data_IF_095699492576
#
_entry.id   IF_095699492576
#
_cell.length_a   1.000
_cell.length_b   1.000
_cell.length_c   1.000
_cell.angle_alpha   90.00
_cell.angle_beta   90.00
_cell.angle_gamma   90.00
#
_symmetry.space_group_name_H-M   'P 1'
#
loop_
_entity.id
_entity.type
_entity.pdbx_description
1 polymer ?
#
# COMPACT_ATOMS: atom_id res chain seq x y z
N UNK A 1 5.09 -54.41 -50.15
CA UNK A 1 5.42 -53.00 -49.78
C UNK A 1 4.57 -52.29 -49.15
N UNK A 2 3.05 -52.79 -49.16
CA UNK A 2 2.55 -51.87 -48.13
C UNK A 2 2.71 -51.84 -46.51
N UNK A 3 3.14 -52.90 -46.04
CA UNK A 3 3.27 -52.95 -44.76
C UNK A 3 4.43 -52.37 -44.27
N UNK A 4 5.89 -52.15 -44.65
CA UNK A 4 6.80 -51.74 -44.21
C UNK A 4 6.62 -50.02 -44.10
N UNK A 5 5.66 -49.59 -45.38
CA UNK A 5 5.35 -47.95 -45.06
C UNK A 5 4.60 -47.47 -44.03
N UNK A 6 3.43 -48.08 -43.50
CA UNK A 6 3.05 -48.11 -42.31
C UNK A 6 3.85 -48.48 -41.28
N UNK A 7 4.98 -49.27 -41.00
CA UNK A 7 5.63 -49.67 -39.95
C UNK A 7 6.46 -48.36 -39.43
N UNK A 8 6.92 -47.38 -40.72
CA UNK A 8 7.72 -46.60 -40.72
C UNK A 8 7.34 -45.26 -40.64
N UNK A 9 6.07 -44.71 -41.04
CA UNK A 9 5.00 -44.26 -40.26
C UNK A 9 4.50 -43.93 -38.85
N UNK A 10 4.12 -45.29 -38.55
CA UNK A 10 4.31 -45.44 -36.75
C UNK A 10 5.59 -44.82 -35.78
N UNK A 11 6.10 -45.78 -36.16
CA UNK A 11 7.49 -45.03 -35.73
C UNK A 11 8.20 -44.01 -35.59
N UNK A 12 7.60 -43.01 -36.94
CA UNK A 12 7.74 -41.59 -37.08
C UNK A 12 7.05 -40.50 -36.46
N UNK A 13 6.02 -41.18 -36.44
CA UNK A 13 4.53 -40.63 -35.30
C UNK A 13 4.77 -40.59 -33.72
N UNK A 14 5.32 -42.15 -33.67
CA UNK A 14 5.73 -41.97 -31.80
C UNK A 14 6.86 -41.29 -31.63
N UNK A 15 8.19 -41.22 -32.21
CA UNK A 15 8.93 -40.26 -32.35
C UNK A 15 8.72 -38.97 -32.45
N UNK A 16 7.77 -38.13 -33.02
CA UNK A 16 7.24 -37.09 -33.20
C UNK A 16 6.66 -37.03 -31.60
N UNK A 17 5.73 -37.58 -31.35
CA UNK A 17 5.24 -37.39 -30.00
C UNK A 17 5.99 -37.61 -28.80
N UNK A 18 7.02 -38.10 -28.88
CA UNK A 18 8.20 -38.23 -27.31
C UNK A 18 9.00 -37.08 -27.73
N UNK A 19 9.12 -36.48 -28.85
CA UNK A 19 10.01 -34.91 -29.35
C UNK A 19 9.00 -33.94 -28.37
N UNK A 20 7.65 -33.96 -28.54
CA UNK A 20 7.03 -33.25 -28.15
C UNK A 20 6.44 -33.00 -26.90
N UNK A 21 6.59 -34.35 -26.13
CA UNK A 21 6.54 -34.46 -24.60
C UNK A 21 7.89 -34.05 -24.12
N UNK A 22 9.32 -33.72 -24.52
CA UNK A 22 10.23 -33.23 -23.92
C UNK A 22 10.69 -31.64 -24.09
N UNK A 23 9.31 -30.88 -24.27
CA UNK A 23 9.27 -29.75 -24.15
C UNK A 23 9.01 -28.84 -23.46
N UNK A 24 8.97 -29.79 -21.78
CA UNK A 24 8.79 -29.28 -21.11
C UNK A 24 9.93 -28.33 -20.34
N UNK A 25 9.75 -27.23 -21.39
CA UNK A 25 11.09 -25.94 -20.55
C UNK A 25 10.73 -26.27 -19.05
N UNK A 26 11.84 -26.83 -18.48
CA UNK A 26 12.29 -26.92 -16.93
C UNK A 26 12.61 -25.24 -16.98
N UNK A 27 11.38 -24.36 -16.29
CA UNK A 27 12.05 -23.51 -15.79
C UNK A 27 13.19 -23.29 -14.95
N UNK A 28 14.40 -22.65 -15.75
CA UNK A 28 15.71 -22.80 -14.43
C UNK A 28 15.18 -22.06 -13.88
N UNK A 29 15.95 -22.65 -12.19
CA UNK A 29 15.43 -21.93 -10.88
C UNK A 29 15.81 -20.54 -11.19
N UNK A 30 14.90 -19.78 -10.48
CA UNK A 30 14.99 -18.49 -10.99
C UNK A 30 16.15 -17.99 -9.49
N UNK A 31 17.28 -17.46 -10.40
CA UNK A 31 18.69 -17.23 -8.82
C UNK A 31 18.15 -15.85 -8.24
N UNK A 32 16.94 -15.38 -8.48
CA UNK A 32 16.06 -14.32 -7.58
C UNK A 32 15.45 -14.88 -6.53
N UNK A 33 15.21 -14.55 -5.27
CA UNK A 33 14.89 -14.54 -4.03
C UNK A 33 13.29 -14.65 -4.73
N UNK A 34 12.16 -15.33 -3.94
CA UNK A 34 11.03 -15.01 -3.84
C UNK A 34 10.24 -13.46 -3.42
N UNK A 35 9.79 -13.27 -4.64
CA UNK A 35 9.38 -12.07 -4.19
C UNK A 35 8.68 -11.70 -2.39
N UNK A 36 8.44 -12.12 -1.88
CA UNK A 36 8.33 -11.79 -0.47
C UNK A 36 9.29 -12.53 0.28
N UNK A 37 10.62 -12.68 0.20
CA UNK A 37 11.01 -13.33 1.08
C UNK A 37 12.13 -12.23 1.76
N UNK A 38 12.12 -11.13 1.80
CA UNK A 38 12.72 -10.31 2.88
C UNK A 38 11.61 -9.76 3.65
N UNK A 39 10.02 -9.98 3.44
CA UNK A 39 9.03 -9.99 4.49
C UNK A 39 8.65 -11.20 5.17
N UNK A 40 9.05 -12.48 4.59
CA UNK A 40 8.70 -13.72 5.41
C UNK A 40 10.06 -13.53 6.41
N UNK A 41 11.53 -13.14 6.02
CA UNK A 41 12.22 -13.40 6.76
C UNK A 41 12.18 -12.23 8.20
N UNK A 42 11.45 -11.02 7.92
CA UNK A 42 11.39 -10.31 9.02
C UNK A 42 10.23 -11.00 9.78
N UNK A 43 9.10 -11.19 9.33
CA UNK A 43 8.38 -11.99 10.22
C UNK A 43 8.87 -13.39 11.04
N UNK A 44 9.50 -13.74 10.62
CA UNK A 44 10.19 -14.66 11.19
C UNK A 44 11.02 -14.62 12.16
N UNK A 45 11.69 -13.18 12.02
CA UNK A 45 12.49 -13.05 13.43
C UNK A 45 11.38 -12.11 14.26
N UNK A 46 10.32 -11.37 13.63
CA UNK A 46 9.29 -11.05 14.76
C UNK A 46 8.74 -12.38 15.68
N UNK A 47 8.67 -13.14 15.51
CA UNK A 47 7.99 -14.18 15.57
C UNK A 47 9.04 -14.90 16.78
N UNK A 48 10.15 -15.25 16.38
CA UNK A 48 11.10 -15.17 17.82
C UNK A 48 11.47 -14.02 18.77
N UNK A 49 10.56 -12.56 18.46
CA UNK A 49 10.82 -11.73 19.38
C UNK A 49 11.87 -10.98 19.59
N UNK A 50 12.66 -11.40 18.11
CA UNK A 50 13.69 -10.32 17.72
C UNK A 50 13.57 -9.20 17.02
N UNK A 51 12.30 -8.38 17.10
CA UNK A 51 12.51 -7.15 16.10
C UNK A 51 11.01 -6.60 15.58
N UNK A 52 10.77 -5.94 15.08
CA UNK A 52 9.76 -5.66 14.02
C UNK A 52 9.35 -5.58 12.83
N UNK A 53 8.72 -5.98 12.64
CA UNK A 53 8.16 -6.41 11.07
C UNK A 53 6.98 -5.00 10.58
N UNK A 54 7.56 -4.36 9.68
CA UNK A 54 6.82 -3.31 9.18
C UNK A 54 6.42 -3.37 7.68
N UNK A 55 5.02 -3.04 7.36
CA UNK A 55 4.18 -3.06 5.95
C UNK A 55 3.56 -2.22 5.56
N UNK A 56 4.14 -0.93 4.40
CA UNK A 56 3.95 0.05 4.48
C UNK A 56 2.86 -0.24 2.57
N UNK A 57 1.71 0.70 2.98
CA UNK A 57 0.60 -0.12 2.21
C UNK A 57 0.18 1.88 1.48
N UNK A 58 0.48 2.03 0.32
CA UNK A 58 0.26 2.97 -0.32
C UNK A 58 -1.41 3.00 -1.33
N UNK A 59 -1.80 3.17 -1.22
CA UNK A 59 -3.23 2.83 -2.19
C UNK A 59 -4.01 4.71 -2.10
N UNK A 60 -5.08 4.01 -2.16
CA UNK A 60 -6.10 5.03 -2.60
C UNK A 60 -7.50 5.00 -1.42
N UNK A 61 -8.76 4.92 -1.94
CA UNK A 61 -10.09 4.94 -1.46
C UNK A 61 -10.06 3.80 0.30
N UNK A 62 -9.72 2.51 -0.75
CA UNK A 62 -9.99 1.53 0.22
C UNK A 62 -8.72 1.39 1.24
N UNK A 63 -7.83 1.69 0.98
CA UNK A 63 -6.73 1.95 2.11
C UNK A 63 -6.97 3.58 3.10
N UNK A 64 -7.70 4.03 2.50
CA UNK A 64 -7.99 5.76 3.26
C UNK A 64 -8.75 5.29 4.12
N UNK A 65 -9.70 4.35 4.24
CA UNK A 65 -10.48 3.98 5.36
C UNK A 65 -9.88 3.29 6.37
N UNK A 66 -8.58 3.11 6.15
CA UNK A 66 -8.34 2.14 6.99
C UNK A 66 -8.61 0.35 7.16
N UNK A 67 -9.42 0.14 6.75
CA UNK A 67 -10.64 -1.11 6.89
C UNK A 67 -9.80 -2.15 6.93
N UNK A 68 -9.54 -2.41 5.41
CA UNK A 68 -8.51 -3.76 5.64
C UNK A 68 -7.44 -3.58 6.22
N UNK A 69 -6.75 -2.66 5.65
CA UNK A 69 -5.17 -2.69 6.40
C UNK A 69 -5.11 -2.43 8.02
N UNK A 70 -6.62 -1.87 9.04
CA UNK A 70 -6.69 -2.50 10.44
C UNK A 70 -7.21 -3.37 10.56
N UNK A 71 -8.38 -4.24 9.52
CA UNK A 71 -8.27 -5.25 10.06
C UNK A 71 -7.13 -6.30 10.01
N UNK A 72 -5.93 -6.34 9.01
CA UNK A 72 -5.32 -7.09 8.50
C UNK A 72 -3.85 -6.89 9.85
N UNK A 73 -3.94 -5.58 10.38
CA UNK A 73 -2.81 -5.08 11.51
C UNK A 73 -3.29 -5.86 12.41
N UNK A 74 -4.44 -5.35 12.88
CA UNK A 74 -5.28 -6.11 14.06
C UNK A 74 -5.05 -8.12 14.18
N UNK A 75 -4.90 -8.57 13.44
CA UNK A 75 -4.96 -10.01 13.04
C UNK A 75 -3.12 -10.10 12.98
N UNK A 76 -2.55 -9.65 12.60
CA UNK A 76 -1.17 -9.70 12.60
C UNK A 76 -0.19 -9.50 14.10
N UNK A 77 -1.01 -7.97 14.63
CA UNK A 77 -0.59 -7.95 15.85
C UNK A 77 -0.90 -8.79 16.53
N UNK A 78 -2.40 -9.42 17.16
CA UNK A 78 -2.37 -10.35 17.44
C UNK A 78 -2.05 -11.55 17.44
N UNK A 79 -0.82 -12.01 16.69
CA UNK A 79 -0.40 -13.28 16.23
C UNK A 79 0.96 -13.00 16.63
N UNK A 80 1.65 -11.76 16.38
CA UNK A 80 3.59 -11.40 16.41
C UNK A 80 3.72 -10.19 17.17
N UNK A 81 2.71 -9.66 18.40
CA UNK A 81 3.57 -8.76 18.71
C UNK A 81 2.59 -7.23 18.15
N UNK A 82 2.26 -6.44 19.08
CA UNK A 82 1.54 -5.17 18.63
C UNK A 82 2.54 -3.94 19.15
N UNK A 83 3.55 -3.93 18.03
CA UNK A 83 4.52 -2.80 18.11
C UNK A 83 4.07 -0.96 17.98
N UNK A 84 2.80 -1.18 17.56
CA UNK A 84 2.08 0.03 17.58
C UNK A 84 1.30 0.48 16.01
N UNK A 85 0.60 1.91 16.50
CA UNK A 85 0.21 2.04 15.38
C UNK A 85 0.60 2.34 14.18
N UNK A 86 1.54 2.78 14.54
CA UNK A 86 2.06 3.18 12.80
C UNK A 86 2.16 4.87 12.29
N UNK A 87 2.20 4.71 11.23
CA UNK A 87 1.88 6.26 10.55
C UNK A 87 0.59 6.28 10.50
N UNK A 88 0.55 7.95 10.85
CA UNK A 88 -0.98 8.66 11.26
C UNK A 88 -0.27 10.13 11.15
N UNK A 89 -1.82 10.89 11.14
CA UNK A 89 -1.72 12.64 11.48
C UNK A 89 -2.57 13.10 12.74
N UNK A 90 -1.88 14.04 12.82
CA UNK A 90 -2.46 14.63 14.10
C UNK A 90 -3.72 15.64 13.56
N UNK A 91 -4.29 14.97 12.52
CA UNK A 91 -5.27 16.05 12.07
C UNK A 91 -5.91 14.73 10.83
N UNK A 92 -7.15 14.85 10.86
CA UNK A 92 -7.76 14.56 9.23
C UNK A 92 -7.68 15.21 8.28
N UNK A 93 -7.23 14.62 7.56
CA UNK A 93 -6.73 15.37 6.18
C UNK A 93 -7.74 15.69 5.02
N UNK A 94 -8.71 14.67 4.63
CA UNK A 94 -9.69 14.21 4.35
C UNK A 94 -10.71 13.25 4.69
N UNK A 95 -12.05 13.91 3.91
CA UNK A 95 -13.26 12.57 4.30
C UNK A 95 -12.38 11.13 4.02
N UNK A 96 -13.15 10.34 4.53
CA UNK A 96 -12.67 8.88 4.85
C UNK A 96 -11.27 8.05 4.98
N UNK A 97 -10.56 8.99 5.19
CA UNK A 97 -9.31 9.28 6.01
C UNK A 97 -9.44 8.69 7.63
N UNK A 98 -9.42 7.07 7.69
CA UNK A 98 -9.23 6.73 9.07
C UNK A 98 -8.58 5.76 9.81
N UNK A 99 -8.37 5.60 10.88
CA UNK A 99 -7.23 5.02 11.15
C UNK A 99 -7.68 4.20 12.59
N UNK A 100 -7.77 2.42 12.44
CA UNK A 100 -8.04 1.92 13.48
C UNK A 100 -8.10 1.89 15.01
N UNK A 101 -6.57 2.10 15.34
CA UNK A 101 -5.81 1.99 16.00
C UNK A 101 -5.12 3.03 16.83
N UNK A 102 -5.62 4.51 15.99
CA UNK A 102 -6.01 5.71 16.72
C UNK A 102 -6.74 6.59 16.40
N UNK A 103 -6.87 7.75 17.60
CA UNK A 103 -8.11 8.72 17.40
C UNK A 103 -7.27 9.89 16.98
N UNK A 104 -7.95 10.80 16.25
CA UNK A 104 -6.99 12.03 15.94
C UNK A 104 -7.89 13.48 15.79
N UNK A 105 -7.72 14.35 16.07
CA UNK A 105 -8.75 15.82 15.80
C UNK A 105 -9.29 15.43 14.68
N UNK A 106 -10.27 16.72 14.75
CA UNK A 106 -11.21 17.39 12.75
C UNK A 106 -9.71 17.94 12.34
N UNK A 107 -9.73 18.39 10.93
CA UNK A 107 -8.99 18.89 9.78
C UNK A 107 -8.76 20.43 10.93
N UNK A 108 -9.78 20.87 11.13
CA UNK A 108 -9.97 22.49 12.00
C UNK A 108 -8.90 23.50 10.97
N UNK A 109 -7.96 23.79 10.98
CA UNK A 109 -7.15 24.70 10.32
C UNK A 109 -6.23 24.38 9.81
N UNK A 110 -5.73 22.67 9.93
CA UNK A 110 -4.78 22.10 8.99
C UNK A 110 -5.46 22.03 7.59
N UNK A 111 -4.89 22.00 6.70
CA UNK A 111 -4.76 21.52 4.61
C UNK A 111 -4.13 20.30 4.85
N UNK A 112 -4.54 19.73 3.85
CA UNK A 112 -4.62 18.51 3.58
C UNK A 112 -3.20 19.09 2.25
N UNK A 113 -1.97 18.76 2.41
CA UNK A 113 -0.77 18.86 1.39
C UNK A 113 -0.30 17.50 0.74
N UNK A 114 -0.56 17.53 -0.63
CA UNK A 114 0.11 16.69 -1.40
C UNK A 114 0.73 17.47 -2.79
N UNK A 115 1.23 16.64 -3.51
CA UNK A 115 1.87 16.85 -4.61
C UNK A 115 0.55 16.56 -5.59
N UNK A 116 1.32 18.07 -6.56
CA UNK A 116 -0.43 18.18 -7.15
C UNK A 116 0.64 18.83 -8.45
N UNK A 117 -0.26 18.25 -9.55
CA UNK A 117 0.28 19.21 -11.14
C UNK A 117 1.73 18.22 -11.15
N UNK A 118 2.62 18.78 -12.45
CA UNK A 118 4.28 18.43 -12.95
C UNK A 118 5.34 18.37 -12.06
N UNK A 119 4.91 19.37 -11.43
CA UNK A 119 6.49 20.21 -10.56
C UNK A 119 6.24 19.04 -9.56
N UNK A 120 7.91 18.79 -9.54
CA UNK A 120 8.49 17.41 -8.24
C UNK A 120 8.83 18.50 -7.25
N UNK A 121 7.78 18.40 -5.90
CA UNK A 121 8.08 19.43 -4.86
C UNK A 121 8.59 18.25 -3.85
N UNK A 122 10.25 18.42 -3.75
CA UNK A 122 10.65 17.54 -2.80
C UNK A 122 9.76 17.61 -1.12
N UNK A 123 9.66 18.93 -0.72
CA UNK A 123 9.35 19.49 0.74
C UNK A 123 7.06 19.44 0.66
N UNK A 124 6.82 18.27 0.00
CA UNK A 124 5.38 18.65 -0.08
C UNK A 124 4.78 17.34 0.30
N UNK A 125 5.57 16.42 0.47
CA UNK A 125 4.82 14.60 0.83
C UNK A 125 5.84 14.05 2.01
N UNK A 126 4.85 13.38 2.82
CA UNK A 126 5.81 12.63 4.19
C UNK A 126 5.98 11.42 3.35
N UNK A 127 6.15 10.15 4.35
CA UNK A 127 6.41 8.73 3.56
C UNK A 127 5.00 8.28 3.53
N UNK A 128 4.04 9.16 4.03
CA UNK A 128 2.90 9.03 3.41
C UNK A 128 2.20 9.49 2.32
N UNK A 129 3.05 10.12 1.81
CA UNK A 129 2.41 10.85 -0.08
C UNK A 129 1.70 11.93 0.12
N UNK A 130 1.17 12.10 1.39
CA UNK A 130 0.20 13.73 1.77
C UNK A 130 0.61 14.02 3.10
N UNK A 131 0.26 15.15 3.54
CA UNK A 131 0.87 15.97 4.78
C UNK A 131 -0.28 16.85 5.03
N UNK A 132 -0.33 17.37 5.97
CA UNK A 132 -0.99 18.86 6.70
C UNK A 132 0.42 19.79 6.81
N UNK A 133 -0.62 21.15 6.22
CA UNK A 133 -0.10 22.27 6.26
C UNK A 133 -0.87 22.89 6.98
N UNK A 134 -0.33 23.86 7.76
CA UNK A 134 -0.60 24.97 8.73
C UNK A 134 -0.50 26.56 8.27
N UNK A 135 -1.28 27.35 7.82
CA UNK A 135 -0.74 29.17 7.11
C UNK A 135 -0.08 30.18 8.19
N UNK A 136 -1.02 30.38 9.62
CA UNK A 136 -1.37 31.21 10.36
C UNK A 136 -1.37 30.31 11.82
N UNK A 137 -2.27 29.30 12.34
CA UNK A 137 -2.40 28.57 12.84
C UNK A 137 -2.85 27.14 13.13
N UNK A 138 -2.18 26.19 13.35
CA UNK A 138 -2.93 24.96 13.63
C UNK A 138 -2.77 24.22 15.46
N UNK A 139 -4.34 23.53 15.59
CA UNK A 139 -3.64 22.60 16.83
C UNK A 139 -4.34 21.28 16.31
N UNK A 140 -3.36 19.63 16.93
CA UNK A 140 -3.69 18.30 16.08
C UNK A 140 -3.40 17.79 17.34
N UNK A 141 -3.54 16.52 17.15
CA UNK A 141 -3.52 15.47 18.23
C UNK A 141 -4.15 14.41 17.56
N UNK A 142 -3.06 12.88 17.64
CA UNK A 142 -3.27 11.95 17.75
C UNK A 142 -3.42 11.12 19.38
N UNK A 143 -4.09 10.45 19.45
CA UNK A 143 -4.29 9.40 20.60
C UNK A 143 -4.27 7.84 20.40
N UNK A 144 -3.52 7.10 21.35
CA UNK A 144 -3.74 6.08 21.07
C UNK A 144 -4.96 5.47 22.63
N UNK A 145 -5.43 3.92 21.68
CA UNK A 145 -5.77 3.19 23.23
C UNK A 145 -4.92 2.39 24.13
N UNK A 146 -3.54 2.15 23.74
CA UNK A 146 -2.71 1.97 24.81
C UNK A 146 -1.26 2.54 24.34
N UNK A 147 -0.52 2.86 25.24
CA UNK A 147 0.79 3.45 25.82
C UNK A 147 1.54 3.40 24.64
N UNK A 148 2.23 4.05 24.10
CA UNK A 148 3.61 4.43 23.31
C UNK A 148 4.59 4.66 23.83
N UNK A 149 5.88 3.75 23.60
CA UNK A 149 7.02 4.82 23.79
C UNK A 149 8.10 5.72 22.87
N UNK A 150 7.31 5.75 21.85
CA UNK A 150 8.17 6.82 20.49
C UNK A 150 6.93 7.49 19.76
N UNK A 151 7.63 8.32 19.51
CA UNK A 151 6.67 9.53 18.42
C UNK A 151 7.40 9.87 17.44
N UNK A 152 7.80 9.47 15.99
CA UNK A 152 8.37 9.94 14.94
C UNK A 152 7.84 10.90 14.26
N UNK A 153 7.95 11.92 14.54
CA UNK A 153 6.97 13.20 13.44
C UNK A 153 7.98 13.81 12.45
N UNK A 154 7.66 13.29 11.17
CA UNK A 154 8.02 13.82 9.51
C UNK A 154 7.64 15.36 9.76
N UNK A 155 8.66 16.28 9.00
CA UNK A 155 8.21 17.62 9.07
C UNK A 155 8.48 18.37 7.70
N UNK A 156 8.54 19.07 7.03
CA UNK A 156 8.51 19.59 6.28
C UNK A 156 9.32 21.41 6.18
N UNK A 157 9.92 22.43 5.62
CA UNK A 157 10.05 23.01 5.96
C UNK A 157 8.77 24.11 6.58
N UNK A 158 9.39 25.15 7.29
CA UNK A 158 8.58 25.67 8.53
C UNK A 158 9.33 27.30 8.33
N UNK A 159 8.52 28.49 7.88
CA UNK A 159 9.03 29.66 8.64
C UNK A 159 7.85 30.22 10.03
N UNK A 160 7.16 29.55 10.33
CA UNK A 160 6.94 29.57 11.70
C UNK A 160 7.25 28.78 12.71
N UNK A 161 6.37 28.31 13.77
CA UNK A 161 6.99 27.31 15.11
C UNK A 161 5.91 26.45 15.05
N UNK A 162 6.64 25.19 15.33
CA UNK A 162 6.24 24.07 14.93
C UNK A 162 6.36 23.46 16.32
N UNK A 163 5.21 23.26 17.29
CA UNK A 163 5.84 22.71 18.57
C UNK A 163 4.55 21.12 18.95
N UNK A 164 5.70 20.12 19.22
CA UNK A 164 5.15 18.85 19.50
C UNK A 164 5.34 18.60 20.74
N UNK A 165 4.26 17.93 21.49
CA UNK A 165 4.27 17.53 22.60
C UNK A 165 3.50 16.35 22.55
N UNK A 166 4.53 15.30 23.40
CA UNK A 166 4.15 13.76 23.78
C UNK A 166 4.58 13.14 25.24
N UNK A 167 3.23 13.14 25.85
CA UNK A 167 3.39 13.00 27.31
C UNK A 167 3.92 14.22 27.70
N UNK A 168 5.19 14.24 29.06
CA UNK A 168 5.97 15.42 29.30
C UNK A 168 7.33 15.67 28.06
N UNK A 169 7.10 14.94 27.10
CA UNK A 169 8.17 15.18 26.37
C UNK A 169 7.72 16.49 25.08
N UNK A 170 8.76 17.24 25.24
CA UNK A 170 8.66 18.65 24.30
C UNK A 170 9.53 18.73 23.23
N UNK A 171 9.20 19.14 22.25
CA UNK A 171 9.92 19.95 20.98
C UNK A 171 9.35 20.60 20.54
N UNK A 172 10.20 21.95 20.30
CA UNK A 172 9.98 22.86 19.14
C UNK A 172 10.82 23.63 18.28
N UNK A 173 10.06 23.08 17.15
CA UNK A 173 11.28 23.43 15.62
C UNK A 173 10.93 24.98 15.06
N UNK A 174 12.00 25.03 14.50
CA UNK A 174 11.86 26.51 13.77
C UNK A 174 12.86 26.31 12.72
N UNK A 175 12.78 27.02 11.44
CA UNK A 175 13.37 26.94 10.28
C UNK A 175 13.59 25.47 9.19
N UNK A 176 14.62 24.99 9.04
CA UNK A 176 15.11 24.30 8.58
C UNK A 176 14.10 23.69 6.95
N UNK A 177 14.77 22.46 6.45
CA UNK A 177 14.13 21.45 5.77
C UNK A 177 13.42 20.41 5.71
N UNK A 178 13.25 19.12 5.12
CA UNK A 178 12.62 18.05 5.56
C UNK A 178 12.96 17.09 6.37
N UNK A 179 12.74 17.05 7.47
CA UNK A 179 13.46 15.84 8.26
C UNK A 179 12.66 15.19 9.39
N UNK A 180 13.18 14.64 10.05
CA UNK A 180 12.04 14.36 11.29
C UNK A 180 12.65 14.18 12.54
N UNK A 181 12.22 14.38 13.53
CA UNK A 181 12.01 14.28 15.25
C UNK A 181 11.59 13.49 16.21
N UNK A 182 12.19 12.87 16.91
CA UNK A 182 12.03 11.63 17.97
C UNK A 182 11.73 11.88 19.42
N UNK A 183 10.54 11.61 19.74
CA UNK A 183 9.75 11.75 20.84
C UNK A 183 9.89 10.61 22.19
N UNK A 184 10.79 10.31 22.86
CA UNK A 184 10.76 8.94 23.43
C UNK A 184 9.81 9.08 24.88
N UNK A 185 9.56 8.19 25.50
CA UNK A 185 8.82 8.18 26.62
C UNK A 185 7.27 7.48 26.81
N UNK A 186 6.35 6.75 27.40
CA UNK A 186 5.45 6.83 27.65
C UNK A 186 4.54 7.55 27.58
N UNK A 187 3.53 7.38 26.55
CA UNK A 187 2.09 8.22 26.31
C UNK A 187 1.52 7.83 25.20
N UNK A 188 -0.21 8.27 25.23
CA UNK A 188 -1.04 7.84 25.03
C UNK A 188 -1.61 8.80 23.68
N UNK A 189 -1.00 10.12 23.82
CA UNK A 189 -1.19 11.29 23.19
C UNK A 189 -0.09 12.28 22.38
N UNK A 190 -0.33 12.57 21.41
CA UNK A 190 0.56 13.50 20.66
C UNK A 190 -0.41 14.73 20.26
N UNK A 191 0.49 15.76 20.81
CA UNK A 191 0.20 17.28 20.23
C UNK A 191 0.46 17.85 19.89
N UNK A 192 0.41 18.20 18.41
CA UNK A 192 1.15 19.13 17.43
C UNK A 192 0.22 20.80 17.26
N UNK A 193 1.21 21.69 17.66
CA UNK A 193 0.99 22.86 17.50
C UNK A 193 1.78 23.69 16.51
N UNK A 194 0.76 24.59 15.52
CA UNK A 194 2.01 25.47 14.31
C UNK A 194 1.45 26.89 14.85
N UNK A 195 2.15 27.62 14.99
CA UNK A 195 2.33 28.93 14.92
C UNK A 195 2.91 29.75 13.49
N UNK A 196 2.36 30.34 12.32
CA UNK A 196 2.85 30.49 11.75
C UNK A 196 2.42 29.58 10.50
N UNK A 197 3.49 29.60 9.40
CA UNK A 197 3.30 28.43 8.02
C UNK A 197 4.30 26.95 8.69
N UNK A 198 3.59 25.80 8.68
CA UNK A 198 4.47 24.85 8.95
C UNK A 198 3.83 23.39 8.28
N UNK A 199 4.26 22.48 8.25
CA UNK A 199 4.26 20.97 7.61
C UNK A 199 4.22 20.22 8.53
N UNK A 200 3.24 18.86 8.52
CA UNK A 200 3.56 17.69 9.34
C UNK A 200 3.29 16.63 7.89
N UNK A 201 4.54 16.08 7.76
CA UNK A 201 4.00 15.33 6.50
C UNK A 201 4.25 13.66 7.25
N UNK A 202 4.20 13.06 8.39
CA UNK A 202 3.98 12.32 8.96
C UNK A 202 3.99 12.05 10.47
N UNK A 203 3.66 11.02 11.11
CA UNK A 203 3.44 10.79 12.89
C UNK A 203 3.36 9.57 12.99
N UNK A 204 4.82 8.72 12.76
CA UNK A 204 4.82 6.97 13.87
C UNK A 204 5.06 7.06 14.66
N UNK A 205 3.55 6.26 15.54
CA UNK A 205 3.77 5.67 16.67
C UNK A 205 3.85 4.78 17.02
N UNK A 206 5.24 3.84 18.05
CA UNK A 206 5.83 2.81 18.31
C UNK A 206 5.58 2.39 19.42
N UNK A 207 6.13 1.11 19.77
CA UNK A 207 6.20 0.58 20.88
C UNK A 207 7.57 0.08 20.98
N UNK A 208 8.17 -0.08 21.74
CA UNK A 208 9.69 -0.81 22.00
C UNK A 208 9.87 -2.11 22.29
N UNK A 209 9.05 -2.84 21.43
CA UNK A 209 8.73 -4.00 21.70
C UNK A 209 8.80 -5.20 20.40
N UNK A 210 9.04 -6.12 19.94
CA UNK A 210 8.81 -6.89 19.02
C UNK A 210 7.44 -7.10 18.71
N UNK A 211 7.22 -6.95 17.54
CA UNK A 211 5.52 -6.67 16.70
C UNK A 211 5.52 -6.18 15.10
N UNK A 212 4.50 -6.20 14.79
CA UNK A 212 3.85 -6.03 13.62
C UNK A 212 3.59 -4.29 13.61
N UNK A 213 3.93 -4.03 12.27
CA UNK A 213 3.46 -2.48 11.85
C UNK A 213 2.81 -2.30 10.71
N UNK A 214 1.49 -2.37 10.44
CA UNK A 214 0.92 -1.79 9.12
C UNK A 214 0.58 -0.27 9.29
N UNK A 215 1.45 0.28 8.07
CA UNK A 215 1.20 1.90 7.99
C UNK A 215 -0.36 1.73 6.43
N UNK A 216 -1.22 2.93 6.89
CA UNK A 216 -2.19 2.44 5.60
C UNK A 216 -1.94 4.50 5.23
N UNK A 217 -2.00 3.74 3.97
CA UNK A 217 -1.28 5.60 3.21
C UNK A 217 -1.89 5.71 2.02
N UNK A 218 -3.39 5.92 2.42
CA UNK A 218 -4.04 5.85 1.14
C UNK A 218 -5.19 7.30 1.07
N UNK A 219 -4.84 8.01 -0.62
CA UNK A 219 -5.38 9.02 -0.64
C UNK A 219 -7.11 8.76 -1.45
N UNK A 220 -8.27 9.18 -1.48
CA UNK A 220 -9.24 8.67 -2.09
C UNK A 220 -9.46 9.31 -3.31
N UNK A 221 -9.61 8.75 -4.27
CA UNK A 221 -9.51 9.32 -5.85
C UNK A 221 -8.30 8.54 -6.12
N UNK A 222 -7.04 8.75 -5.46
CA UNK A 222 -5.89 8.79 -6.00
C UNK A 222 -5.54 7.61 -7.34
N UNK A 223 -4.87 7.95 -7.98
CA UNK A 223 -4.27 6.70 -8.74
C UNK A 223 -3.04 6.57 -8.81
N UNK A 224 -1.91 5.38 -9.00
CA UNK A 224 -0.45 5.09 -9.03
C UNK A 224 0.27 6.39 -9.52
N UNK A 225 -0.34 6.95 -10.67
CA UNK A 225 0.12 8.50 -11.51
C UNK A 225 0.79 9.18 -10.58
N UNK A 226 -0.08 9.52 -9.18
CA UNK A 226 0.08 10.60 -8.95
C UNK A 226 1.39 10.69 -7.59
N UNK A 227 1.89 9.77 -7.47
CA UNK A 227 3.08 9.76 -7.03
C UNK A 227 4.38 9.78 -8.11
N UNK A 228 4.33 9.59 -9.14
CA UNK A 228 5.30 9.51 -10.12
C UNK A 228 5.93 11.12 -9.59
N UNK A 229 5.62 12.35 -9.24
CA UNK A 229 6.17 13.49 -9.18
C UNK A 229 7.11 13.74 -7.22
N UNK A 230 6.99 12.64 -6.85
CA UNK A 230 7.74 12.45 -5.61
C UNK A 230 9.44 11.89 -6.47
N UNK A 231 9.70 12.83 -5.21
CA UNK A 231 11.18 12.41 -5.41
C UNK A 231 11.94 11.26 -5.03
N UNK A 232 12.68 10.91 -5.13
CA UNK A 232 13.26 9.28 -4.96
C UNK A 232 14.47 9.40 -3.44
N UNK A 233 14.89 10.55 -3.78
CA UNK A 233 15.87 10.77 -2.48
C UNK A 233 15.00 11.45 -0.71
N UNK A 234 13.84 12.28 -1.03
CA UNK A 234 13.18 12.56 0.15
C UNK A 234 12.63 10.84 0.71
N UNK A 235 12.24 10.25 -0.18
CA UNK A 235 11.82 9.14 -0.41
C UNK A 235 12.55 7.95 0.60
N UNK A 236 13.87 7.96 -0.30
CA UNK A 236 14.73 7.08 0.33
C UNK A 236 14.65 7.43 2.05
N UNK A 237 15.39 8.42 2.24
CA UNK A 237 15.91 8.68 3.34
C UNK A 237 14.52 8.40 4.91
N UNK A 238 13.45 8.52 4.28
CA UNK A 238 11.62 8.53 4.98
C UNK A 238 12.02 7.30 5.04
N UNK A 239 12.59 6.09 4.10
CA UNK A 239 12.22 4.57 4.23
C UNK A 239 13.38 4.05 5.08
N UNK A 240 14.51 4.95 4.94
CA UNK A 240 15.52 4.35 5.69
C UNK A 240 15.65 4.42 6.99
N UNK A 241 14.80 5.24 7.57
CA UNK A 241 14.43 5.67 8.82
C UNK A 241 13.12 4.53 9.22
N UNK A 242 12.27 4.51 8.34
CA UNK A 242 10.90 3.40 8.66
C UNK A 242 11.13 1.88 8.81
N UNK A 243 12.34 1.75 7.75
CA UNK A 243 12.52 0.18 7.47
C UNK A 243 11.71 -0.63 6.99
N UNK A 244 10.55 -0.10 6.15
CA UNK A 244 9.63 -1.36 5.82
C UNK A 244 9.99 -2.89 5.51
N UNK A 245 9.67 -4.00 5.72
CA UNK A 245 9.88 -5.38 5.35
C UNK A 245 9.27 -5.43 3.93
N UNK A 246 8.15 -4.74 3.93
CA UNK A 246 6.94 -4.76 2.99
C UNK A 246 6.48 -3.37 2.56
N UNK A 247 6.92 -3.22 0.87
CA UNK A 247 6.26 -1.93 0.45
C UNK A 247 4.81 -3.03 -0.46
N UNK A 248 3.81 -2.02 -0.64
CA UNK A 248 2.38 -2.65 -1.06
C UNK A 248 2.07 -1.16 -1.84
N UNK A 249 1.56 -1.53 -3.48
CA UNK A 249 0.76 -0.52 -4.04
C UNK A 249 -0.55 -1.33 -4.06
N UNK A 250 -1.38 -0.43 -3.68
CA UNK A 250 -3.19 -1.00 -3.83
C UNK A 250 -3.77 0.92 -4.30
N UNK A 251 -3.62 -0.19 -6.28
CA UNK A 251 -4.24 1.52 -7.02
C UNK A 251 -4.94 0.24 -8.06
N UNK A 252 -5.61 1.21 -8.77
CA UNK A 252 -5.90 0.30 -10.49
C UNK A 252 -7.37 0.88 -10.47
N UNK A 253 -8.68 1.08 -9.41
CA UNK A 253 -9.71 1.20 -9.53
C UNK A 253 -10.01 2.53 -10.28
N UNK A 254 -9.15 3.37 -9.85
CA UNK A 254 -9.45 4.72 -10.26
C UNK A 254 -8.99 5.09 -11.57
N UNK A 255 -7.68 3.96 -11.93
CA UNK A 255 -7.61 3.98 -13.61
C UNK A 255 -8.32 2.87 -14.31
N UNK A 256 -8.85 2.16 -13.90
CA UNK A 256 -9.92 1.34 -14.77
C UNK A 256 -11.12 2.40 -15.07
N UNK A 257 -11.68 3.28 -14.46
CA UNK A 257 -13.02 4.16 -14.18
C UNK A 257 -11.76 5.56 -15.60
N UNK A 258 -10.34 5.39 -16.00
CA UNK A 258 -9.84 6.69 -16.78
C UNK A 258 -10.22 5.98 -17.88
N UNK A 259 -10.75 6.40 -18.85
CA UNK A 259 -10.59 5.47 -20.67
C UNK A 259 -9.95 6.52 -21.36
N UNK A 260 -9.98 8.03 -21.08
CA UNK A 260 -9.80 9.28 -21.52
C UNK A 260 -7.94 9.02 -21.81
N UNK A 261 -7.28 8.07 -21.57
CA UNK A 261 -5.92 7.78 -21.96
C UNK A 261 -5.57 5.98 -21.93
N UNK A 262 -4.59 6.13 -23.43
CA UNK A 262 -3.61 4.70 -24.12
C UNK A 262 -3.50 4.00 -22.68
N UNK A 263 -3.64 2.87 -22.93
CA UNK A 263 -3.25 1.93 -21.97
C UNK A 263 -1.64 1.50 -21.48
N UNK A 264 -0.83 1.86 -23.32
CA UNK A 264 0.22 1.42 -23.31
C UNK A 264 0.90 3.20 -22.11
N UNK A 265 0.11 4.01 -21.89
CA UNK A 265 0.55 5.23 -21.39
C UNK A 265 0.77 5.06 -19.66
N UNK A 266 -0.18 3.92 -19.17
CA UNK A 266 -0.50 3.39 -17.83
C UNK A 266 0.50 2.52 -18.02
N UNK A 267 0.59 1.45 -18.93
CA UNK A 267 2.05 0.56 -18.67
C UNK A 267 3.47 1.23 -18.19
N UNK A 268 4.04 2.26 -18.87
CA UNK A 268 4.56 3.20 -18.68
C UNK A 268 4.92 3.48 -17.13
N UNK A 269 3.65 4.07 -16.98
CA UNK A 269 3.51 4.72 -15.58
C UNK A 269 3.98 3.73 -14.18
N UNK A 270 3.42 2.17 -14.52
CA UNK A 270 3.57 1.74 -13.43
C UNK A 270 4.98 0.62 -13.38
N UNK A 271 5.69 0.77 -14.51
CA UNK A 271 6.63 0.18 -14.95
C UNK A 271 7.77 1.34 -13.95
N UNK A 272 7.90 2.70 -14.40
CA UNK A 272 8.60 3.93 -13.42
C UNK A 272 7.97 3.83 -11.90
N UNK A 273 6.60 3.62 -12.02
CA UNK A 273 6.52 3.64 -10.33
C UNK A 273 7.28 2.09 -9.67
N UNK A 274 6.96 1.00 -10.09
CA UNK A 274 7.69 0.36 -9.07
C UNK A 274 8.83 0.03 -9.32
N UNK A 275 9.73 0.25 -10.31
CA UNK A 275 11.08 0.33 -10.59
C UNK A 275 11.58 1.37 -9.57
N UNK A 276 10.88 2.58 -9.98
CA UNK A 276 11.63 3.67 -9.10
C UNK A 276 11.57 3.37 -7.12
N UNK A 277 10.46 2.78 -6.58
CA UNK A 277 9.98 2.19 -5.67
C UNK A 277 10.64 0.89 -5.11
N UNK A 278 11.28 -0.11 -5.70
CA UNK A 278 12.39 -1.09 -6.09
C UNK A 278 13.61 -0.20 -5.47
N UNK A 279 14.37 0.57 -6.31
CA UNK A 279 15.04 1.44 -6.17
C UNK A 279 15.43 2.47 -4.25
N UNK A 280 14.25 2.52 -4.01
CA UNK A 280 14.42 3.50 -2.92
C UNK A 280 14.18 2.40 -1.07
N UNK A 281 13.88 1.43 -2.12
CA UNK A 281 13.20 0.30 -0.61
C UNK A 281 14.13 -0.98 -1.20
N UNK A 282 15.08 -1.13 -1.45
CA UNK A 282 15.85 -2.36 -1.99
C UNK A 282 15.74 -3.17 -0.86
N UNK A 283 15.88 -3.21 0.34
CA UNK A 283 16.04 -4.20 1.36
C UNK A 283 14.00 -4.95 1.65
N UNK A 284 13.48 -4.36 1.09
CA UNK A 284 12.08 -4.45 1.49
C UNK A 284 11.30 -5.63 0.24
N UNK A 285 10.11 -6.41 0.57
CA UNK A 285 9.75 -7.01 -0.39
C UNK A 285 8.59 -6.28 -1.02
N UNK A 286 7.86 -6.67 -2.48
CA UNK A 286 7.20 -5.99 -2.77
C UNK A 286 5.83 -6.14 -3.25
N UNK A 287 5.01 -5.87 -3.19
CA UNK A 287 3.81 -6.29 -3.51
C UNK A 287 2.68 -5.01 -4.30
N UNK A 288 2.60 -5.46 -5.05
CA UNK A 288 0.85 -4.70 -5.72
C UNK A 288 -0.66 -5.57 -5.52
N UNK A 289 -1.55 -4.77 -5.30
CA UNK A 289 -2.82 -5.11 -5.53
C UNK A 289 -3.47 -4.43 -6.42
N UNK A 290 -4.20 -5.49 -7.04
CA UNK A 290 -4.97 -4.93 -8.56
C UNK A 290 -6.15 -4.36 -8.17
N UNK A 291 -6.62 -3.28 -9.22
CA UNK A 291 -7.83 -2.60 -8.83
C UNK A 291 -9.08 -4.10 -8.60
N UNK A 292 -10.19 -3.91 -7.78
CA UNK A 292 -11.23 -4.16 -7.86
C UNK A 292 -12.19 -4.29 -8.87
N UNK A 293 -12.96 -5.15 -8.98
CA UNK A 293 -14.31 -5.05 -10.38
C UNK A 293 -15.10 -4.08 -10.10
N UNK A 294 -15.02 -3.52 -10.85
CA UNK A 294 -15.90 -1.96 -11.16
C UNK A 294 -16.70 -1.94 -12.65
N UNK A 295 -17.89 -2.80 -12.28
CA UNK A 295 -18.68 -2.56 -13.54
C UNK A 295 -19.09 -1.43 -14.20
N UNK A 296 -19.69 -1.27 -15.09
CA UNK A 296 -20.38 0.06 -15.67
C UNK A 296 -21.94 -0.28 -15.59
N UNK A 297 -22.88 1.10 -15.31
CA UNK A 297 -24.30 0.28 -16.03
C UNK A 297 -24.47 0.66 -17.43
N UNK A 298 -25.23 0.10 -18.17
CA UNK A 298 -25.76 0.46 -19.05
C UNK A 298 -27.01 1.04 -18.67
N UNK A 299 -27.14 2.05 -20.19
CA UNK A 299 -28.40 2.48 -20.46
C UNK A 299 -30.11 2.15 -20.10
N UNK A 300 -30.07 0.75 -20.36
CA UNK A 300 -31.54 -0.52 -19.75
C UNK A 300 -30.92 -0.61 -18.40
N UNK A 301 -29.98 -0.14 -17.60
CA UNK A 301 -30.21 -0.10 -16.13
C UNK A 301 -29.52 -1.65 -15.65
N UNK A 302 -29.15 -2.72 -16.58
CA UNK A 302 -27.98 -3.51 -16.38
C UNK A 302 -26.68 -3.14 -16.34
N UNK A 303 -26.10 -3.91 -15.27
CA UNK A 303 -24.55 -3.90 -15.38
C UNK A 303 -23.48 -4.62 -16.28
N UNK A 304 -22.86 -4.30 -16.81
CA UNK A 304 -21.93 -4.38 -17.94
C UNK A 304 -20.42 -4.01 -17.41
N UNK A 305 -19.64 -5.27 -18.02
CA UNK A 305 -17.92 -5.77 -17.70
C UNK A 305 -17.46 -4.18 -18.22
N UNK A 306 -16.32 -3.80 -17.71
CA UNK A 306 -15.46 -2.59 -17.83
C UNK A 306 -14.08 -3.03 -18.18
N UNK A 307 -13.99 -3.31 -19.73
CA UNK A 307 -12.90 -4.33 -20.53
C UNK A 307 -11.63 -3.53 -19.61
N UNK A 308 -11.23 -2.09 -19.22
CA UNK A 308 -10.16 -1.25 -18.98
C UNK A 308 -9.91 -2.26 -17.57
N UNK A 309 -10.82 -2.70 -16.73
CA UNK A 309 -10.11 -3.13 -15.46
C UNK A 309 -9.28 -4.66 -15.54
N UNK A 310 -10.05 -4.97 -16.42
CA UNK A 310 -8.92 -6.10 -17.20
C UNK A 310 -7.61 -5.55 -17.99
N UNK A 311 -7.52 -4.57 -18.65
CA UNK A 311 -6.37 -4.07 -19.39
C UNK A 311 -5.48 -3.74 -17.93
N UNK A 312 -5.93 -3.26 -17.01
CA UNK A 312 -5.15 -2.64 -16.10
C UNK A 312 -4.66 -3.89 -15.07
N UNK A 313 -5.01 -4.66 -14.78
CA UNK A 313 -4.82 -5.87 -14.04
C UNK A 313 -3.78 -6.82 -14.75
N UNK A 314 -4.09 -6.63 -16.18
CA UNK A 314 -2.78 -7.55 -16.92
C UNK A 314 -1.59 -6.58 -16.58
N UNK A 315 -1.68 -5.43 -17.19
CA UNK A 315 -0.25 -4.30 -16.96
C UNK A 315 0.34 -4.42 -15.48
N UNK A 316 -0.37 -4.36 -14.19
CA UNK A 316 0.39 -4.40 -13.02
C UNK A 316 0.51 -5.84 -12.93
N UNK A 317 0.12 -6.76 -13.41
CA UNK A 317 0.57 -8.21 -12.96
C UNK A 317 1.89 -8.55 -13.62
N UNK A 318 1.96 -7.67 -15.07
CA UNK A 318 3.02 -7.75 -15.73
C UNK A 318 4.19 -6.79 -15.46
N UNK A 319 4.05 -5.72 -14.47
CA UNK A 319 4.84 -4.89 -13.83
C UNK A 319 5.47 -5.68 -13.10
N UNK A 320 4.54 -6.43 -11.80
CA UNK A 320 4.55 -7.35 -10.70
C UNK A 320 6.08 -8.26 -11.20
N UNK A 321 5.47 -9.11 -12.31
CA UNK A 321 6.29 -10.22 -12.34
C UNK A 321 7.81 -9.86 -13.32
N UNK A 322 8.06 -7.97 -13.78
CA UNK A 322 9.36 -7.67 -14.67
C UNK A 322 9.83 -7.32 -13.11
N UNK A 323 10.08 -6.83 -12.33
CA UNK A 323 10.15 -6.01 -11.08
C UNK A 323 10.61 -7.03 -10.04
N UNK A 324 10.40 -8.36 -10.07
CA UNK A 324 10.42 -9.56 -8.88
C UNK A 324 9.43 -9.06 -7.59
N UNK A 325 8.41 -8.61 -7.75
CA UNK A 325 6.86 -8.19 -6.89
C UNK A 325 6.49 -9.07 -7.46
N UNK A 326 5.51 -9.39 -5.83
CA UNK A 326 4.24 -10.26 -5.93
C UNK A 326 2.77 -9.29 -6.35
N UNK A 327 2.34 -9.73 -7.04
CA UNK A 327 0.70 -9.49 -7.62
C UNK A 327 -0.51 -10.39 -6.84
N UNK A 328 -1.27 -9.31 -5.82
CA UNK A 328 -2.78 -9.50 -5.72
C UNK A 328 -3.72 -9.13 -6.66
N UNK A 329 -4.66 -9.93 -6.95
CA UNK A 329 -5.63 -10.27 -8.10
C UNK A 329 -7.18 -10.12 -7.53
N UNK A 330 -7.61 -8.31 -6.86
CA UNK A 330 -8.70 -8.54 -6.45
C UNK A 330 -9.57 -8.71 -7.25
N UNK A 331 -9.83 -8.41 -8.33
CA UNK A 331 -11.08 -9.18 -9.74
C UNK A 331 -11.26 -10.33 -9.20
N UNK A 332 -10.00 -11.20 -9.54
CA UNK A 332 -9.92 -12.50 -9.13
C UNK A 332 -11.08 -13.49 -7.83
N UNK A 333 -10.53 -12.43 -6.91
CA UNK A 333 -10.61 -12.72 -5.63
C UNK A 333 -11.94 -12.87 -5.40
N UNK A 334 -13.02 -11.61 -5.80
CA UNK A 334 -13.96 -11.21 -6.05
C UNK A 334 -14.87 -12.24 -6.80
N UNK A 335 -14.40 -13.14 -7.20
CA UNK A 335 -14.72 -13.89 -8.52
C UNK A 335 -15.00 -13.67 -9.93
N UNK A 336 -13.94 -13.08 -10.36
CA UNK A 336 -14.20 -12.69 -11.61
C UNK A 336 -14.92 -11.15 -12.30
N UNK A 337 -14.42 -10.58 -13.83
CA UNK A 337 -15.68 -9.77 -14.09
C UNK A 337 -17.22 -9.95 -13.51
N UNK A 338 -17.01 -8.55 -13.23
CA UNK A 338 -18.93 -8.55 -13.13
C UNK A 338 -19.43 -9.42 -11.99
N UNK A 339 -18.34 -9.40 -10.78
CA UNK A 339 -18.58 -10.05 -9.79
C UNK A 339 -19.06 -8.84 -8.57
N UNK A 340 -19.14 -7.95 -8.64
CA UNK A 340 -19.40 -6.67 -8.29
C UNK A 340 -20.74 -6.60 -7.25
N UNK A 341 -22.00 -6.64 -8.50
CA UNK A 341 -23.18 -6.52 -8.23
C UNK A 341 -23.63 -7.90 -7.07
N UNK A 342 -23.10 -9.03 -6.91
CA UNK A 342 -23.42 -10.02 -6.49
C UNK A 342 -22.50 -9.66 -5.44
N UNK A 343 -21.60 -8.80 -4.91
CA UNK A 343 -21.18 -8.40 -3.75
C UNK A 343 -21.54 -7.56 -3.18
N UNK A 344 -22.45 -6.85 -3.71
CA UNK A 344 -23.72 -5.47 -3.23
C UNK A 344 -24.49 -6.46 -2.52
N UNK A 345 -25.35 -7.20 -3.73
CA UNK A 345 -26.44 -8.28 -2.87
C UNK A 345 -25.89 -9.26 -1.33
N UNK A 346 -24.81 -9.29 -2.00
CA UNK A 346 -24.45 -10.53 -0.19
C UNK A 346 -23.54 -9.32 0.97
N UNK A 347 -24.02 -8.00 0.85
CA UNK A 347 -23.76 -7.00 1.67
C UNK A 347 -22.13 -6.88 1.69
N UNK A 348 -21.30 -7.17 0.63
CA UNK A 348 -19.80 -6.68 0.87
C UNK A 348 -19.38 -5.58 0.08
N UNK A 349 -20.23 -5.26 -0.82
CA UNK A 349 -20.29 -3.91 -1.15
C UNK A 349 -21.39 -3.16 -1.14
N UNK A 350 -20.68 -1.47 -1.37
CA UNK A 350 -21.81 -0.62 -1.16
C UNK A 350 -22.44 -0.63 -2.75
N UNK A 351 -23.84 0.26 -2.26
CA UNK A 351 -24.54 0.62 -3.40
C UNK A 351 -24.40 1.09 -4.64
N UNK A 352 -22.58 2.16 -4.32
CA UNK A 352 -22.20 2.50 -5.45
C UNK A 352 -21.39 2.01 -6.52
N UNK A 353 -20.90 0.27 -6.06
CA UNK A 353 -20.45 -0.76 -6.68
C UNK A 353 -19.04 -0.92 -7.16
N UNK A 354 -18.42 0.28 -6.11
CA UNK A 354 -17.28 0.16 -6.39
C UNK A 354 -16.57 -0.06 -4.64
N UNK A 355 -16.98 0.60 -3.63
CA UNK A 355 -16.44 0.32 -2.13
C UNK A 355 -16.93 -1.10 -1.67
N UNK A 356 -16.21 -1.50 -0.64
CA UNK A 356 -16.52 -2.54 0.15
C UNK A 356 -17.11 -2.08 1.17
N UNK A 357 -17.88 -2.57 1.81
CA UNK A 357 -18.52 -2.86 3.22
C UNK A 357 -17.24 -3.42 4.36
N UNK A 358 -17.35 -2.84 5.30
CA UNK A 358 -16.86 -3.75 6.65
C UNK A 358 -16.41 -5.30 5.98
N UNK A 359 -17.87 -5.59 5.88
CA UNK A 359 -17.53 -7.06 6.03
C UNK A 359 -16.62 -7.76 4.88
N UNK A 360 -16.94 -6.80 3.31
CA UNK A 360 -16.49 -7.03 2.39
C UNK A 360 -14.58 -7.16 2.73
N UNK A 361 -14.11 -5.84 3.52
CA UNK A 361 -12.75 -5.07 3.73
C UNK A 361 -12.08 -6.18 5.18
N UNK A 362 -13.00 -7.06 5.68
CA UNK A 362 -12.80 -8.11 6.21
C UNK A 362 -12.39 -9.27 5.88
N UNK A 363 -13.14 -9.42 4.95
CA UNK A 363 -12.94 -10.49 3.84
C UNK A 363 -11.59 -10.47 2.86
N UNK A 364 -11.49 -9.15 2.39
CA UNK A 364 -10.47 -9.22 1.50
C UNK A 364 -8.73 -9.11 2.83
N UNK A 365 -9.08 -8.46 3.72
CA UNK A 365 -8.05 -8.72 4.77
C UNK A 365 -7.94 -10.22 5.67
N UNK A 366 -8.61 -11.13 5.35
CA UNK A 366 -8.58 -12.26 5.64
C UNK A 366 -7.79 -13.13 4.25
N UNK A 367 -7.87 -12.80 3.06
CA UNK A 367 -7.62 -13.38 1.80
C UNK A 367 -6.10 -13.04 1.84
N UNK A 368 -6.06 -11.74 2.09
CA UNK A 368 -4.28 -11.38 2.31
C UNK A 368 -3.62 -12.06 3.59
N UNK A 369 -4.21 -12.16 4.54
CA UNK A 369 -3.30 -12.95 5.59
C UNK A 369 -3.07 -14.47 5.17
N UNK A 370 -4.05 -15.17 4.19
CA UNK A 370 -3.77 -16.12 4.09
C UNK A 370 -2.61 -16.13 2.91
N UNK A 371 -2.97 -15.43 2.22
CA UNK A 371 -1.78 -14.80 0.74
C UNK A 371 -0.44 -14.64 1.32
N UNK A 372 -0.35 -13.95 2.19
CA UNK A 372 1.00 -13.21 2.46
C UNK A 372 1.87 -14.16 3.21
N UNK A 373 1.23 -14.69 4.66
CA UNK A 373 1.77 -15.56 5.10
C UNK A 373 3.07 -16.98 4.60
N UNK A 374 3.80 -16.82 5.31
CA UNK A 374 5.08 -17.55 4.89
C UNK A 374 4.62 -19.52 4.89
N UNK A 375 4.29 -20.29 4.01
CA UNK A 375 3.52 -21.62 3.87
C UNK A 375 4.26 -22.40 5.05
N UNK A 376 3.59 -23.25 5.41
CA UNK A 376 4.50 -24.27 6.49
C UNK A 376 5.26 -24.97 5.53
N UNK A 377 6.81 -25.34 5.98
CA UNK A 377 7.35 -26.50 4.78
C UNK A 377 6.81 -27.51 5.38
#
# INVERSE_FOLDING_TARGET
MADASRRLIRRLALAACLALMAGVATAQPSTEPPPLAAFHAALARTARGEGVTRVMVWGASHTASDQFTGFLRARWQRRWGDAGPGLVLPASPFPLYDHQAARFAPAGSWRASRVRGRQRQADAYGPMGFGLEARVAAIGWVETDDEVDRARVFRGPTSGRLEIQAGEARRVLHGGGTEHVELSGRFRRVTVRARGPARVLGLSLERDRPGVIVDAMGVPGARLRDRLPWRDDALREQLEVLSPALVVLAYGTNEAGFTGRPIRRYEREVDEAVRRLREVAPGASCLLIGPSDWPRRSDGGTYVDRPRTAEVTATQRAAARRHGCAFFDLVAFQGGPLSMPGWVDRGLALGDHVHFTDAGHRRLASALDRALRPRPH
#
